data_IF_966365515036
#
_entry.id   IF_966365515036
#
_cell.length_a   1.000
_cell.length_b   1.000
_cell.length_c   1.000
_cell.angle_alpha   90.00
_cell.angle_beta   90.00
_cell.angle_gamma   90.00
#
_symmetry.space_group_name_H-M   'P 1'
#
loop_
_entity.id
_entity.type
_entity.pdbx_description
1 polymer ?
#
# COMPACT_ATOMS: atom_id res chain seq x y z
N UNK A 1 0.50 5.43 -26.92
CA UNK A 1 0.00 4.75 -25.35
C UNK A 1 1.70 5.65 -24.98
N UNK A 2 1.14 5.96 -23.43
CA UNK A 2 1.52 6.47 -22.58
C UNK A 2 3.24 6.02 -22.05
N UNK A 3 4.39 6.23 -22.21
CA UNK A 3 5.36 5.65 -21.27
C UNK A 3 5.56 5.80 -20.20
N UNK A 4 6.02 4.64 -20.21
CA UNK A 4 6.94 4.83 -18.25
C UNK A 4 7.81 6.41 -18.31
N UNK A 5 8.74 6.55 -18.84
CA UNK A 5 9.14 7.52 -19.39
C UNK A 5 8.70 9.27 -19.11
N UNK A 6 7.42 9.03 -20.04
CA UNK A 6 6.42 10.26 -20.04
C UNK A 6 5.71 10.72 -18.72
N UNK A 7 5.26 9.45 -18.18
CA UNK A 7 4.60 9.51 -16.73
C UNK A 7 5.52 10.21 -15.90
N UNK A 8 6.33 9.09 -15.72
CA UNK A 8 7.69 9.75 -14.63
C UNK A 8 8.19 11.43 -14.73
N UNK A 9 8.06 11.82 -15.59
CA UNK A 9 8.34 12.95 -16.04
C UNK A 9 7.29 13.86 -15.69
N UNK A 10 5.89 13.58 -15.67
CA UNK A 10 5.14 14.30 -15.90
C UNK A 10 4.67 14.60 -14.00
N UNK A 11 5.08 13.17 -13.44
CA UNK A 11 4.73 13.44 -12.16
C UNK A 11 6.36 14.13 -11.73
N UNK A 12 7.22 13.84 -12.15
CA UNK A 12 8.09 14.81 -11.69
C UNK A 12 7.95 16.63 -11.69
N UNK A 13 7.61 16.41 -12.45
CA UNK A 13 7.83 18.08 -12.94
C UNK A 13 6.17 18.77 -12.00
N UNK A 14 5.67 18.04 -11.73
CA UNK A 14 4.25 18.81 -11.30
C UNK A 14 4.00 18.48 -9.67
N UNK A 15 5.11 17.55 -9.18
CA UNK A 15 4.75 17.40 -7.82
C UNK A 15 5.73 18.36 -7.02
N UNK A 16 5.37 19.14 -6.74
CA UNK A 16 6.21 20.19 -5.74
C UNK A 16 6.54 20.21 -4.28
N UNK A 17 5.94 19.37 -3.72
CA UNK A 17 5.99 18.98 -2.57
C UNK A 17 5.64 17.40 -2.16
N UNK A 18 6.08 16.85 -1.13
CA UNK A 18 6.06 15.73 -0.66
C UNK A 18 4.40 15.58 -0.60
N UNK A 19 3.67 14.68 -0.49
CA UNK A 19 2.21 14.01 -0.45
C UNK A 19 2.39 13.26 0.87
N UNK A 20 1.58 13.72 2.15
CA UNK A 20 1.05 12.83 2.99
C UNK A 20 0.02 11.79 2.88
N UNK A 21 0.10 10.53 2.81
CA UNK A 21 -0.77 9.29 2.32
C UNK A 21 -1.75 8.57 3.57
N UNK A 22 -0.78 9.09 4.59
CA UNK A 22 -1.62 8.66 5.74
C UNK A 22 -1.68 9.89 7.00
N UNK A 23 -2.69 10.33 8.13
CA UNK A 23 -2.52 10.91 8.80
C UNK A 23 -1.19 12.08 8.88
N UNK A 24 -2.04 13.23 8.48
CA UNK A 24 -1.05 14.83 8.50
C UNK A 24 -0.03 15.40 9.25
N UNK A 25 -0.54 14.94 10.48
CA UNK A 25 0.13 15.04 11.53
C UNK A 25 1.56 13.96 12.27
N UNK A 26 1.45 13.26 11.60
CA UNK A 26 2.61 12.08 11.64
C UNK A 26 3.78 13.15 11.28
N UNK A 27 4.54 13.25 11.94
CA UNK A 27 5.97 13.49 11.67
C UNK A 27 7.08 12.14 11.03
N UNK A 28 7.95 12.87 9.68
CA UNK A 28 8.72 12.05 9.18
C UNK A 28 9.64 10.89 10.04
N UNK A 29 10.31 11.50 11.55
CA UNK A 29 10.99 11.16 12.69
C UNK A 29 9.82 10.02 12.80
N UNK A 30 8.53 9.66 12.65
CA UNK A 30 7.73 8.67 13.48
C UNK A 30 8.13 7.34 12.44
N UNK A 31 8.60 7.68 11.35
CA UNK A 31 8.63 6.50 10.53
C UNK A 31 10.19 5.68 10.33
N UNK A 32 9.86 4.42 9.88
CA UNK A 32 11.28 3.45 10.22
C UNK A 32 10.90 2.57 9.02
N UNK A 33 12.44 2.26 7.95
CA UNK A 33 12.07 1.36 6.99
C UNK A 33 11.96 0.07 7.23
N UNK A 34 11.00 -1.23 6.84
CA UNK A 34 10.91 -2.54 7.07
C UNK A 34 11.75 -3.29 5.93
N UNK A 35 12.14 -4.10 6.18
CA UNK A 35 12.70 -5.34 5.03
C UNK A 35 12.00 -6.73 4.99
N UNK A 36 11.16 -6.95 4.31
CA UNK A 36 10.14 -7.86 4.37
C UNK A 36 10.76 -9.01 2.80
N UNK A 37 11.49 -8.47 2.71
CA UNK A 37 12.38 -9.68 1.31
C UNK A 37 13.03 -10.84 1.86
N UNK A 38 13.22 -12.15 1.25
CA UNK A 38 13.44 -12.64 1.72
C UNK A 38 15.29 -12.76 1.95
N UNK A 39 15.76 -11.79 1.82
CA UNK A 39 16.90 -11.25 2.65
C UNK A 39 17.09 -11.53 4.30
N UNK A 40 15.94 -11.16 4.62
CA UNK A 40 15.42 -10.57 6.25
C UNK A 40 15.71 -12.24 6.76
N UNK A 41 16.67 -12.64 7.64
CA UNK A 41 16.27 -13.48 8.43
C UNK A 41 15.40 -13.57 9.23
N UNK A 42 15.39 -12.54 10.23
CA UNK A 42 13.94 -12.47 11.06
C UNK A 42 12.84 -13.28 10.61
N UNK A 43 12.34 -13.09 9.28
CA UNK A 43 11.73 -13.79 9.22
C UNK A 43 11.72 -15.94 8.75
N UNK A 44 12.57 -16.07 9.26
CA UNK A 44 12.42 -17.03 9.73
C UNK A 44 12.07 -17.88 11.25
N UNK A 45 12.20 -16.96 11.99
CA UNK A 45 11.94 -16.86 13.57
C UNK A 45 10.38 -16.79 13.63
N UNK A 46 9.35 -16.53 12.85
CA UNK A 46 8.44 -16.70 12.84
C UNK A 46 7.26 -17.28 11.98
N UNK A 47 6.45 -17.84 12.23
CA UNK A 47 5.01 -18.36 11.55
C UNK A 47 4.81 -16.88 10.28
N UNK A 48 5.61 -17.05 9.53
CA UNK A 48 5.08 -15.84 8.86
C UNK A 48 3.91 -16.02 7.69
N UNK A 49 3.38 -17.50 8.37
CA UNK A 49 1.80 -17.65 7.29
C UNK A 49 0.65 -16.77 8.78
N UNK A 50 1.08 -16.12 9.46
CA UNK A 50 -0.11 -15.48 10.67
C UNK A 50 -0.16 -14.16 10.39
N UNK A 51 -1.33 -13.56 9.76
CA UNK A 51 -1.24 -12.45 10.42
C UNK A 51 -1.56 -11.76 11.68
N UNK A 52 -1.16 -12.82 12.99
CA UNK A 52 -0.80 -12.07 13.99
C UNK A 52 0.29 -12.23 14.39
N UNK A 53 1.06 -13.08 14.11
CA UNK A 53 2.75 -13.24 14.48
C UNK A 53 3.28 -11.77 13.03
N UNK A 54 3.03 -11.54 12.18
CA UNK A 54 3.17 -9.94 11.18
C UNK A 54 3.08 -9.07 12.19
N UNK A 55 1.89 -8.82 12.79
CA UNK A 55 1.60 -7.45 13.61
C UNK A 55 2.24 -7.60 14.95
N UNK A 56 2.69 -8.61 15.65
CA UNK A 56 3.38 -9.19 16.76
C UNK A 56 4.69 -8.67 16.43
N UNK A 57 5.47 -9.33 15.12
CA UNK A 57 7.03 -8.81 15.06
C UNK A 57 7.09 -7.50 14.54
N UNK A 58 6.03 -6.80 13.59
CA UNK A 58 6.16 -5.19 13.14
C UNK A 58 5.84 -4.39 14.90
N UNK A 59 4.97 -4.97 15.55
CA UNK A 59 4.85 -3.52 16.47
C UNK A 59 5.97 -3.84 17.43
N UNK A 60 6.38 -4.84 17.72
CA UNK A 60 7.81 -4.89 17.96
C UNK A 60 8.90 -4.01 17.57
N UNK A 61 9.01 -4.02 16.78
CA UNK A 61 9.67 -2.99 15.95
C UNK A 61 9.67 -1.88 16.09
N UNK A 62 8.42 -1.29 15.97
CA UNK A 62 7.92 -0.09 16.51
C UNK A 62 8.35 0.40 17.43
N UNK A 63 7.89 -0.36 18.77
CA UNK A 63 7.95 0.15 19.97
C UNK A 63 9.82 0.54 20.08
N UNK A 64 10.67 -1.08 20.03
CA UNK A 64 11.92 -0.99 20.23
C UNK A 64 12.52 0.31 19.66
N UNK A 65 12.36 1.13 17.98
CA UNK A 65 12.49 2.30 17.93
C UNK A 65 11.74 3.20 18.27
N UNK A 66 10.74 3.19 18.91
CA UNK A 66 10.05 4.50 19.27
C UNK A 66 9.29 5.30 17.95
N UNK A 67 8.84 4.20 17.15
CA UNK A 67 7.94 4.75 15.93
C UNK A 67 6.84 4.34 15.95
N UNK A 68 6.23 4.97 14.45
CA UNK A 68 5.19 5.07 14.78
C UNK A 68 4.15 4.04 13.17
N UNK A 69 4.98 4.59 12.31
CA UNK A 69 4.87 4.13 11.12
C UNK A 69 5.92 3.22 10.58
N UNK A 70 6.00 2.01 10.01
CA UNK A 70 6.75 1.54 8.94
C UNK A 70 6.30 1.70 7.92
N UNK A 71 7.41 1.64 7.43
CA UNK A 71 7.56 1.25 5.55
C UNK A 71 8.17 0.41 4.52
N UNK A 72 7.47 -0.16 3.53
CA UNK A 72 8.61 -0.48 2.85
C UNK A 72 7.71 -1.34 1.33
N UNK A 73 8.37 -2.25 0.87
CA UNK A 73 7.71 -3.22 -0.11
C UNK A 73 7.85 -3.11 -1.23
N UNK A 74 8.29 -1.61 -1.61
CA UNK A 74 8.47 -1.38 -3.68
C UNK A 74 9.61 -2.35 -3.86
N UNK A 75 9.35 -3.19 -4.67
CA UNK A 75 10.01 -4.00 -5.81
C UNK A 75 10.81 -5.18 -4.68
N UNK A 76 10.20 -5.58 -3.41
CA UNK A 76 10.29 -6.64 -2.96
C UNK A 76 10.04 -7.89 -3.19
N UNK A 77 11.06 -8.47 -3.48
CA UNK A 77 10.71 -10.06 -3.63
C UNK A 77 10.75 -10.86 -2.35
N UNK A 78 8.83 -11.31 -1.89
CA UNK A 78 8.70 -11.81 -0.99
C UNK A 78 8.38 -13.15 -0.49
N UNK A 79 8.66 -14.35 -0.37
CA UNK A 79 8.15 -15.23 -0.16
C UNK A 79 6.77 -15.34 0.49
N UNK A 80 5.63 -14.10 0.43
CA UNK A 80 4.60 -14.49 1.74
C UNK A 80 3.63 -14.84 0.28
N UNK A 81 4.02 -14.08 -0.84
CA UNK A 81 2.84 -14.72 -2.07
C UNK A 81 2.45 -16.23 -2.20
N UNK A 82 3.52 -16.71 -1.93
CA UNK A 82 3.39 -18.38 -1.94
C UNK A 82 2.25 -19.04 -1.01
N UNK A 83 1.57 -18.16 -0.30
CA UNK A 83 0.44 -19.02 0.44
C UNK A 83 -0.86 -19.00 0.46
N UNK A 84 -0.93 -17.67 -0.76
CA UNK A 84 -2.34 -18.09 -1.44
C UNK A 84 -2.51 -18.67 -2.37
N UNK A 85 -3.34 -19.90 -2.93
CA UNK A 85 -3.13 -20.35 -4.19
C UNK A 85 -3.92 -19.48 -4.60
N UNK A 86 -4.78 -18.32 -4.67
CA UNK A 86 -5.21 -17.20 -5.94
C UNK A 86 -4.15 -16.65 -6.41
N UNK A 87 -3.04 -16.76 -5.93
CA UNK A 87 -1.20 -15.92 -6.79
C UNK A 87 -0.53 -16.96 -6.92
N UNK A 88 -0.71 -18.58 -6.60
CA UNK A 88 0.10 -19.28 -7.17
C UNK A 88 -0.63 -20.64 -8.15
N UNK A 89 -0.15 -20.21 -9.33
CA UNK A 89 -0.44 -20.97 -10.53
C UNK A 89 0.80 -21.73 -10.21
N UNK A 90 0.31 -23.41 -10.65
CA UNK A 90 1.23 -24.45 -10.87
C UNK A 90 2.45 -24.18 -11.65
N UNK A 91 2.62 -23.51 -12.15
CA UNK A 91 3.86 -23.21 -12.99
C UNK A 91 5.14 -21.80 -12.22
N UNK A 92 5.92 -22.13 -11.91
CA UNK A 92 7.22 -21.31 -11.29
C UNK A 92 7.79 -20.47 -12.21
N UNK A 93 7.17 -20.10 -13.16
CA UNK A 93 7.89 -19.18 -14.26
C UNK A 93 6.87 -17.82 -14.17
N UNK A 94 5.36 -18.29 -13.21
CA UNK A 94 4.62 -16.81 -13.15
C UNK A 94 4.02 -16.61 -12.02
N UNK A 95 5.20 -17.37 -11.42
CA UNK A 95 4.94 -16.80 -9.85
C UNK A 95 5.39 -15.47 -9.76
N UNK A 96 3.82 -14.80 -9.09
CA UNK A 96 3.84 -13.09 -8.31
C UNK A 96 4.39 -13.04 -7.12
N UNK A 97 5.74 -12.86 -7.43
CA UNK A 97 7.01 -12.51 -5.73
C UNK A 97 7.56 -12.00 -5.85
N UNK A 98 7.05 -10.58 -6.85
CA UNK A 98 7.59 -9.02 -6.72
C UNK A 98 6.54 -8.68 -6.16
N UNK A 99 6.53 -7.85 -4.96
CA UNK A 99 5.64 -6.51 -4.40
C UNK A 99 5.44 -5.01 -5.44
N UNK A 100 4.55 -5.00 -6.09
CA UNK A 100 4.76 -3.93 -6.60
C UNK A 100 4.28 -2.16 -5.71
N UNK A 101 3.10 -2.70 -4.96
CA UNK A 101 3.17 -1.26 -3.85
C UNK A 101 4.16 -1.54 -3.04
N UNK A 102 3.53 0.26 -2.30
CA UNK A 102 4.34 0.42 -0.70
C UNK A 102 3.16 -0.22 0.32
N UNK A 103 3.96 -0.43 1.21
CA UNK A 103 2.94 -1.04 2.53
C UNK A 103 3.46 0.04 3.52
N UNK A 104 2.41 0.73 4.22
CA UNK A 104 2.43 1.43 5.38
C UNK A 104 1.89 0.75 6.65
N UNK A 105 2.27 0.31 7.33
CA UNK A 105 1.96 -0.30 8.84
C UNK A 105 2.14 0.74 10.24
N UNK A 106 0.70 1.20 10.11
CA UNK A 106 0.45 2.06 10.92
C UNK A 106 -1.13 1.31 11.78
N UNK A 107 -1.44 1.73 13.33
CA UNK A 107 -1.88 1.35 14.25
C UNK A 107 -3.61 1.31 13.17
N UNK A 108 -4.51 0.70 13.57
CA UNK A 108 -5.71 0.67 12.29
C UNK A 108 -6.78 1.93 13.25
N UNK A 109 -7.17 2.57 12.36
CA UNK A 109 -8.34 3.51 12.27
C UNK A 109 -7.45 4.83 11.81
N UNK A 110 -5.83 4.79 11.31
CA UNK A 110 -5.06 5.91 11.03
C UNK A 110 -6.00 6.36 10.17
N UNK A 111 -5.69 7.80 9.51
CA UNK A 111 -6.50 8.34 8.50
C UNK A 111 -5.45 8.17 7.40
N UNK A 112 -6.13 7.49 5.97
CA UNK A 112 -5.40 7.43 4.90
C UNK A 112 -6.00 8.32 3.77
N UNK A 113 -5.41 9.00 3.37
CA UNK A 113 -5.21 10.34 2.78
C UNK A 113 -5.03 10.28 1.35
N UNK A 114 -5.59 11.10 0.64
CA UNK A 114 -5.31 11.13 -1.02
C UNK A 114 -4.12 11.63 -1.37
N UNK A 115 -3.56 10.84 -2.50
CA UNK A 115 -2.13 11.40 -2.58
C UNK A 115 -2.24 12.44 -3.89
N UNK A 116 -3.51 12.80 -4.45
CA UNK A 116 -3.53 13.86 -5.07
C UNK A 116 -5.00 14.04 -5.24
N UNK A 117 -5.45 15.21 -5.49
CA UNK A 117 -6.68 16.01 -6.08
C UNK A 117 -7.10 14.65 -7.65
N UNK A 118 -8.61 14.33 -7.40
CA UNK A 118 -9.22 13.20 -8.76
C UNK A 118 -10.71 13.15 -7.37
N UNK A 119 -11.13 12.13 -8.29
CA UNK A 119 -12.19 11.15 -8.22
C UNK A 119 -12.34 9.67 -7.56
N UNK A 120 -13.17 9.53 -6.84
CA UNK A 120 -13.53 8.23 -6.94
C UNK A 120 -13.86 7.30 -8.12
N UNK A 121 -12.93 6.42 -8.25
CA UNK A 121 -13.23 5.81 -9.74
C UNK A 121 -14.02 4.61 -9.53
N UNK A 122 -13.38 3.35 -8.38
CA UNK A 122 -14.37 2.46 -8.04
C UNK A 122 -13.95 2.34 -6.32
N UNK A 123 -14.85 1.18 -5.84
CA UNK A 123 -14.31 0.72 -4.63
C UNK A 123 -14.72 -0.90 -4.83
N UNK A 124 -14.63 -1.48 -3.37
CA UNK A 124 -15.32 -2.95 -3.60
C UNK A 124 -14.46 -3.70 -1.97
N UNK A 125 -15.16 -4.76 -1.08
CA UNK A 125 -14.97 -5.01 -0.68
C UNK A 125 -14.21 -6.23 -0.74
N UNK A 126 -12.97 -6.67 -0.95
CA UNK A 126 -12.38 -7.66 -1.68
C UNK A 126 -12.00 -8.96 -0.45
N UNK A 127 -13.33 -9.43 -0.40
CA UNK A 127 -13.04 -10.59 0.79
C UNK A 127 -12.12 -11.93 0.73
N UNK A 128 -11.48 -12.10 -0.24
CA UNK A 128 -10.54 -13.38 -0.68
C UNK A 128 -9.47 -13.36 0.40
N UNK A 129 -9.01 -14.58 0.73
CA UNK A 129 -8.17 -14.79 1.76
C UNK A 129 -6.63 -14.47 0.63
N UNK A 130 -6.29 -13.29 1.77
CA UNK A 130 -4.67 -12.51 1.42
C UNK A 130 -4.84 -11.31 0.06
N UNK A 131 -5.96 -11.70 -0.16
CA UNK A 131 -6.52 -9.77 -1.13
C UNK A 131 -7.11 -8.70 -0.59
N UNK A 132 -6.97 -7.49 -1.45
CA UNK A 132 -6.65 -6.23 -1.07
C UNK A 132 -7.81 -6.23 0.49
N UNK A 133 -8.69 -6.78 0.67
CA UNK A 133 -10.24 -5.98 1.08
C UNK A 133 -10.99 -5.02 0.84
N UNK A 134 -11.49 -4.35 1.87
CA UNK A 134 -11.18 -2.90 1.25
C UNK A 134 -10.99 -1.94 0.71
N UNK A 135 -11.08 -1.41 -0.53
CA UNK A 135 -10.25 -0.92 -1.39
C UNK A 135 -11.06 0.17 -2.03
N UNK A 136 -10.12 1.04 -2.42
CA UNK A 136 -10.56 2.27 -3.08
C UNK A 136 -9.46 2.27 -4.24
N UNK A 137 -10.21 2.67 -5.52
CA UNK A 137 -9.22 3.45 -6.28
C UNK A 137 -9.46 4.97 -6.72
N UNK A 138 -8.47 5.72 -6.38
CA UNK A 138 -8.97 7.16 -7.36
C UNK A 138 -8.28 7.14 -8.31
N UNK A 139 -9.38 8.16 -8.92
CA UNK A 139 -8.77 8.18 -11.03
C UNK A 139 -8.01 10.03 -10.06
N UNK A 140 -6.93 10.36 -11.19
CA UNK A 140 -6.43 11.48 -11.16
C UNK A 140 -5.82 11.69 -12.71
N UNK A 141 -5.40 13.24 -12.74
CA UNK A 141 -5.63 13.54 -14.21
C UNK A 141 -4.43 14.93 -13.48
N UNK A 142 -3.16 14.50 -14.43
CA UNK A 142 -2.17 15.83 -14.40
C UNK A 142 -1.90 16.30 -15.86
N UNK A 143 -2.04 17.50 -16.40
CA UNK A 143 -1.75 17.47 -17.42
C UNK A 143 -2.56 16.84 -18.60
N UNK A 144 -3.72 16.70 -18.65
CA UNK A 144 -4.05 15.64 -18.97
C UNK A 144 -3.59 14.35 -19.38
N UNK A 145 -2.89 13.75 -18.72
CA UNK A 145 -2.40 12.11 -18.17
C UNK A 145 -3.20 11.47 -16.97
N UNK A 146 -3.82 11.18 -17.42
CA UNK A 146 -4.91 10.04 -16.67
C UNK A 146 -3.84 8.76 -15.94
N UNK A 147 -4.11 8.98 -14.47
CA UNK A 147 -3.55 7.52 -13.53
C UNK A 147 -4.51 7.53 -12.10
N UNK A 148 -3.98 5.84 -11.57
CA UNK A 148 -4.58 6.09 -10.57
C UNK A 148 -3.66 5.71 -9.18
N UNK A 149 -4.51 5.60 -8.15
CA UNK A 149 -4.05 5.06 -6.59
C UNK A 149 -4.47 3.82 -6.49
N UNK A 150 -4.51 2.86 -5.92
CA UNK A 150 -4.74 1.90 -5.10
C UNK A 150 -4.91 2.20 -3.78
N UNK A 151 -5.92 2.02 -2.72
CA UNK A 151 -6.00 1.78 -1.72
C UNK A 151 -6.56 0.59 -1.22
N UNK A 152 -5.81 -0.23 -0.50
CA UNK A 152 -5.70 -1.81 0.12
C UNK A 152 -6.16 -1.45 1.96
N UNK A 153 -6.78 -2.51 1.93
CA UNK A 153 -6.64 -2.68 3.52
C UNK A 153 -7.47 -1.71 4.06
N UNK A 154 -8.35 -0.93 3.64
CA UNK A 154 -8.76 0.15 4.42
C UNK A 154 -10.37 -0.67 5.59
N UNK A 155 -10.65 0.57 6.64
CA UNK A 155 -11.73 -0.34 7.39
C UNK A 155 -13.16 -0.15 6.29
N UNK A 156 -13.66 -1.40 6.70
CA UNK A 156 -15.06 -1.46 5.60
C UNK A 156 -15.83 -0.18 5.87
N UNK A 157 -15.90 0.72 7.22
CA UNK A 157 -16.47 1.60 7.35
C UNK A 157 -16.25 3.21 6.32
N UNK A 158 -14.73 2.78 5.51
CA UNK A 158 -14.49 3.85 5.15
C UNK A 158 -15.01 3.85 3.58
N UNK A 159 -15.92 2.63 2.87
CA UNK A 159 -16.37 2.33 2.15
C UNK A 159 -18.07 2.61 2.28
N UNK A 160 -18.34 2.90 3.14
CA UNK A 160 -19.87 3.32 3.31
C UNK A 160 -20.56 4.72 2.71
N UNK A 161 -21.29 5.03 2.09
CA UNK A 161 -21.93 6.14 0.88
C UNK A 161 -21.03 6.86 0.48
N UNK A 162 -19.72 5.95 -0.06
CA UNK A 162 -18.85 6.42 -1.62
C UNK A 162 -20.34 6.53 -2.61
N UNK A 163 -19.58 6.94 -3.50
CA UNK A 163 -20.07 7.52 -5.01
C UNK A 163 -18.88 7.66 -5.62
N UNK A 164 -19.33 6.64 -7.04
CA UNK A 164 -18.05 6.68 -7.85
C UNK A 164 -18.25 8.31 -9.01
N UNK A 165 -17.22 8.92 -9.45
CA UNK A 165 -17.35 10.45 -9.60
C UNK A 165 -17.26 11.65 -8.53
N UNK A 166 -17.29 11.05 -7.51
CA UNK A 166 -17.10 11.89 -6.09
C UNK A 166 -15.66 12.42 -6.41
N UNK A 167 -15.32 13.52 -6.06
CA UNK A 167 -14.49 14.49 -5.92
C UNK A 167 -13.49 14.34 -4.91
N UNK A 168 -12.58 14.12 -5.12
CA UNK A 168 -11.60 14.04 -3.33
C UNK A 168 -10.29 14.90 -4.09
N UNK A 169 -10.15 15.91 -2.67
CA UNK A 169 -9.04 16.96 -2.88
C UNK A 169 -7.69 15.99 -2.23
N UNK A 170 -6.44 16.75 -2.76
CA UNK A 170 -5.43 15.89 -1.94
C UNK A 170 -5.07 16.00 -0.41
N UNK A 171 -4.92 15.09 0.43
CA UNK A 171 -4.65 15.23 1.70
C UNK A 171 -5.69 14.69 2.86
#
# INVERSE_FOLDING_TARGET
>A
MMTTALFSSVLAENIQSPCCVIDATLDRSSYMPIDLSEANRDLKEFDVSSSRAWQEYISSRLSAQGKRVAYGGYLERRSIYSRSAYFNTEVSETERNIHLGVDLWVESGTKVLAAFDGEIHSFKDNRNYGDYGPTLILKHTINSVPFYTLYGHLSRESLRDLKEGTVVKQG
#
